data_IF_251849321583
#
_entry.id   IF_251849321583
#
_cell.length_a   1.000
_cell.length_b   1.000
_cell.length_c   1.000
_cell.angle_alpha   90.00
_cell.angle_beta   90.00
_cell.angle_gamma   90.00
#
_symmetry.space_group_name_H-M   'P 1'
#
loop_
_entity.id
_entity.type
_entity.pdbx_description
1 polymer ?
#
# COMPACT_ATOMS: atom_id res chain seq x y z
N UNK A 1 -37.90 4.48 -42.49
CA UNK A 1 -37.70 4.88 -42.79
C UNK A 1 -36.87 4.94 -41.64
N UNK A 2 -36.12 4.94 -41.43
CA UNK A 2 -35.69 5.57 -40.56
C UNK A 2 -35.34 5.36 -40.07
N UNK A 3 -35.02 5.91 -39.40
CA UNK A 3 -34.56 6.51 -38.70
C UNK A 3 -34.22 6.50 -37.62
N UNK A 4 -33.51 5.91 -37.15
CA UNK A 4 -33.93 5.35 -35.80
C UNK A 4 -32.61 5.53 -35.12
N UNK A 5 -31.49 5.74 -36.00
CA UNK A 5 -30.78 5.86 -35.35
C UNK A 5 -29.98 7.04 -34.42
N UNK A 6 -30.32 7.89 -34.30
CA UNK A 6 -30.21 8.85 -33.04
C UNK A 6 -30.20 8.36 -32.25
N UNK A 7 -31.33 7.91 -31.72
CA UNK A 7 -31.13 7.08 -30.32
C UNK A 7 -29.95 6.81 -29.74
N UNK A 8 -29.36 5.97 -30.64
CA UNK A 8 -28.24 5.23 -30.00
C UNK A 8 -27.39 5.98 -29.65
N UNK A 9 -27.01 7.52 -30.48
CA UNK A 9 -25.70 8.40 -29.83
C UNK A 9 -25.89 8.56 -28.74
N UNK A 10 -27.06 9.16 -28.06
CA UNK A 10 -27.05 9.78 -27.03
C UNK A 10 -26.27 8.87 -25.92
N UNK A 11 -26.43 7.93 -25.64
CA UNK A 11 -26.21 7.05 -24.67
C UNK A 11 -24.62 6.98 -24.56
N UNK A 12 -23.77 6.81 -25.41
CA UNK A 12 -22.66 7.27 -25.30
C UNK A 12 -21.93 8.09 -25.05
N UNK A 13 -22.91 9.37 -24.99
CA UNK A 13 -22.38 10.39 -24.00
C UNK A 13 -23.10 10.30 -22.43
N UNK A 14 -23.96 9.77 -22.20
CA UNK A 14 -24.27 9.49 -20.56
C UNK A 14 -23.27 8.47 -20.30
N UNK A 15 -22.99 7.46 -21.11
CA UNK A 15 -21.66 6.60 -20.37
C UNK A 15 -20.74 7.33 -19.71
N UNK A 16 -20.25 8.08 -20.54
CA UNK A 16 -18.97 9.26 -20.43
C UNK A 16 -19.12 10.06 -19.17
N UNK A 17 -19.97 10.33 -19.06
CA UNK A 17 -20.29 11.17 -17.69
C UNK A 17 -20.95 10.45 -16.78
N UNK A 18 -21.06 10.02 -17.00
CA UNK A 18 -21.15 8.51 -15.61
C UNK A 18 -19.98 7.75 -15.11
N UNK A 19 -19.17 7.75 -15.85
CA UNK A 19 -17.66 7.51 -16.23
C UNK A 19 -17.01 8.45 -15.17
N UNK A 20 -16.98 9.23 -15.55
CA UNK A 20 -15.98 10.61 -14.82
C UNK A 20 -17.10 10.97 -13.66
N UNK A 21 -18.62 11.11 -13.37
CA UNK A 21 -19.09 10.52 -12.04
C UNK A 21 -18.98 9.45 -11.23
N UNK A 22 -18.81 8.32 -11.99
CA UNK A 22 -18.25 7.06 -11.12
C UNK A 22 -16.69 6.83 -10.51
N UNK A 23 -15.67 8.13 -10.98
CA UNK A 23 -15.00 8.00 -10.41
C UNK A 23 -14.86 8.84 -9.27
N UNK A 24 -15.77 9.56 -8.95
CA UNK A 24 -15.97 9.69 -7.86
C UNK A 24 -15.82 8.96 -6.55
N UNK A 25 -15.79 7.75 -6.51
CA UNK A 25 -16.13 7.36 -5.68
C UNK A 25 -13.93 7.51 -5.24
N UNK A 26 -13.96 7.99 -4.20
CA UNK A 26 -12.47 8.24 -3.79
C UNK A 26 -12.00 7.44 -3.22
N UNK A 27 -10.56 7.31 -3.45
CA UNK A 27 -9.81 6.39 -3.00
C UNK A 27 -9.61 7.07 -1.69
N UNK A 28 -9.23 6.49 -0.58
CA UNK A 28 -9.63 7.36 0.69
C UNK A 28 -8.05 7.71 1.06
N UNK A 29 -8.22 9.01 1.38
CA UNK A 29 -7.24 10.53 1.04
C UNK A 29 -5.80 9.53 2.01
N UNK A 30 -4.78 9.70 1.57
CA UNK A 30 -3.66 9.24 1.97
C UNK A 30 -3.06 10.54 3.09
N UNK A 31 -2.11 10.27 4.27
CA UNK A 31 -1.62 11.00 5.10
C UNK A 31 -0.64 11.71 4.15
N UNK A 32 -0.56 13.04 4.35
CA UNK A 32 0.74 13.61 3.98
C UNK A 32 1.96 12.86 4.41
N UNK A 33 3.65 14.09 3.91
CA UNK A 33 4.51 13.00 4.88
C UNK A 33 4.62 13.43 5.67
N UNK A 34 4.66 14.32 6.37
CA UNK A 34 5.15 14.42 7.89
C UNK A 34 3.88 14.01 8.52
N UNK A 35 2.57 13.97 8.20
CA UNK A 35 1.52 13.16 8.63
C UNK A 35 2.02 11.17 8.89
N UNK A 36 2.48 11.05 8.11
CA UNK A 36 3.33 9.32 7.73
C UNK A 36 4.55 9.65 8.56
N UNK A 37 5.40 10.30 8.75
CA UNK A 37 6.34 10.05 9.84
C UNK A 37 6.18 10.44 11.02
N UNK A 38 5.05 10.86 11.44
CA UNK A 38 4.57 10.94 13.17
C UNK A 38 3.77 9.85 12.87
N UNK A 39 2.88 9.45 12.67
CA UNK A 39 2.44 8.36 12.33
C UNK A 39 3.38 7.00 12.71
N UNK A 40 4.44 7.10 11.51
CA UNK A 40 5.37 5.89 12.09
C UNK A 40 6.07 6.07 13.50
N UNK A 41 6.08 7.31 14.13
CA UNK A 41 6.83 7.34 14.89
C UNK A 41 6.13 6.86 16.49
N UNK A 42 4.92 6.84 16.18
CA UNK A 42 3.71 6.68 17.13
C UNK A 42 3.19 5.32 16.81
N UNK A 43 4.24 4.21 16.11
CA UNK A 43 3.44 2.77 15.63
C UNK A 43 4.04 2.38 16.99
N UNK A 44 3.03 1.57 17.44
CA UNK A 44 3.74 0.60 18.91
C UNK A 44 3.30 -0.81 18.36
N UNK A 45 3.21 -1.29 17.25
CA UNK A 45 3.28 -2.95 17.00
C UNK A 45 3.84 -3.62 17.32
N UNK A 46 3.77 -4.38 17.97
CA UNK A 46 4.09 -5.60 18.71
C UNK A 46 3.72 -7.42 18.24
N UNK A 47 4.72 -7.65 17.09
CA UNK A 47 4.11 -8.81 17.00
C UNK A 47 4.37 -9.97 17.93
N UNK A 48 3.68 -10.89 17.91
CA UNK A 48 3.49 -12.02 18.98
C UNK A 48 3.59 -13.24 18.24
N UNK A 49 3.87 -14.67 19.28
CA UNK A 49 4.02 -16.16 18.64
C UNK A 49 5.43 -16.15 18.02
N UNK A 50 5.30 -17.95 16.85
CA UNK A 50 6.52 -17.69 16.60
C UNK A 50 7.30 -17.01 15.75
N UNK A 51 8.33 -16.94 15.19
CA UNK A 51 9.01 -16.42 14.26
C UNK A 51 8.48 -16.39 13.01
N UNK A 52 7.87 -17.49 12.72
CA UNK A 52 7.44 -17.28 11.43
C UNK A 52 5.94 -16.50 11.58
N UNK A 53 5.02 -16.74 12.76
CA UNK A 53 3.87 -15.74 12.81
C UNK A 53 4.27 -14.40 13.19
N UNK A 54 5.70 -14.28 13.95
CA UNK A 54 4.99 -12.46 13.55
C UNK A 54 5.62 -12.09 12.06
N UNK A 55 6.73 -13.48 11.49
CA UNK A 55 6.97 -12.39 10.11
C UNK A 55 5.25 -12.01 9.02
N UNK A 56 4.70 -12.68 9.49
CA UNK A 56 3.37 -12.63 9.26
C UNK A 56 2.41 -11.42 9.61
N UNK A 57 2.95 -11.63 10.65
CA UNK A 57 1.65 -9.69 11.31
C UNK A 57 2.62 -8.83 11.20
N UNK A 58 3.89 -8.89 10.83
CA UNK A 58 4.52 -7.33 10.27
C UNK A 58 4.09 -7.64 9.01
N UNK A 59 4.14 -8.34 7.89
CA UNK A 59 3.86 -8.28 6.34
C UNK A 59 2.70 -7.51 6.35
N UNK A 60 1.48 -8.44 7.52
CA UNK A 60 0.35 -7.14 7.11
C UNK A 60 0.31 -5.80 7.84
N UNK A 61 1.17 -5.88 8.60
CA UNK A 61 0.77 -4.59 9.52
C UNK A 61 1.63 -3.61 8.33
N UNK A 62 2.71 -3.80 7.40
CA UNK A 62 3.72 -2.84 6.52
C UNK A 62 2.23 -2.59 5.84
N UNK A 63 1.84 -3.40 4.67
CA UNK A 63 0.64 -3.51 4.04
C UNK A 63 0.08 -2.71 4.43
N UNK A 64 -0.78 -2.22 5.89
CA UNK A 64 -1.98 -1.97 6.74
C UNK A 64 -1.36 -0.04 5.98
N UNK A 65 0.26 0.06 7.05
CA UNK A 65 0.53 1.30 6.93
C UNK A 65 0.54 1.66 5.44
N UNK A 66 1.60 0.86 4.27
CA UNK A 66 1.74 1.20 3.02
C UNK A 66 0.64 2.05 2.38
N UNK A 67 -0.66 1.26 2.83
CA UNK A 67 -2.10 2.02 2.40
C UNK A 67 -2.55 2.84 2.89
N UNK A 68 -2.12 3.45 4.12
CA UNK A 68 -2.28 4.71 4.65
C UNK A 68 -1.58 6.01 4.58
N UNK A 69 -0.28 5.88 4.01
CA UNK A 69 0.52 7.14 4.65
C UNK A 69 1.30 7.79 2.81
N UNK A 70 1.64 8.90 3.01
CA UNK A 70 1.94 9.32 1.77
C UNK A 70 2.51 8.48 1.10
N UNK A 71 2.24 8.40 -0.37
CA UNK A 71 3.11 7.24 -1.03
C UNK A 71 4.07 7.44 -1.17
N UNK A 72 5.38 8.75 -1.11
CA UNK A 72 6.66 8.60 -0.96
C UNK A 72 6.98 7.66 0.22
N UNK A 73 6.50 7.29 1.48
CA UNK A 73 6.54 6.92 2.08
C UNK A 73 6.24 5.59 2.41
N UNK A 74 5.06 5.30 1.49
CA UNK A 74 4.40 3.89 1.00
C UNK A 74 5.17 2.76 0.31
N UNK A 75 5.87 3.41 -0.67
CA UNK A 75 7.04 2.65 -1.82
C UNK A 75 7.74 2.29 -0.67
N UNK A 76 8.79 2.36 0.05
CA UNK A 76 9.93 1.60 0.45
C UNK A 76 8.71 0.63 1.86
N UNK A 77 7.75 1.20 2.27
CA UNK A 77 6.78 0.21 3.41
C UNK A 77 6.22 -0.83 3.15
N UNK A 78 5.93 -0.82 1.78
CA UNK A 78 5.16 -1.33 0.54
C UNK A 78 6.62 -2.65 0.24
N UNK A 79 7.90 -2.37 0.01
CA UNK A 79 8.99 -3.33 0.03
C UNK A 79 9.52 -4.02 1.08
N UNK A 80 8.85 -3.47 1.95
CA UNK A 80 9.33 -4.15 3.18
C UNK A 80 8.28 -5.07 3.41
N UNK A 81 7.09 -5.12 3.18
CA UNK A 81 5.87 -5.82 3.84
C UNK A 81 6.13 -7.16 2.57
N UNK A 82 6.49 -6.89 1.07
CA UNK A 82 6.84 -7.77 0.42
C UNK A 82 8.11 -8.96 0.81
N UNK A 83 8.83 -8.06 1.62
CA UNK A 83 10.26 -9.04 1.79
C UNK A 83 9.71 -9.81 3.55
N UNK A 84 8.93 -9.47 4.02
CA UNK A 84 8.43 -10.14 5.05
C UNK A 84 7.77 -11.16 4.76
N UNK A 85 6.73 -10.61 3.99
CA UNK A 85 5.67 -12.42 3.25
C UNK A 85 7.03 -13.46 2.80
N UNK A 86 7.58 -12.91 2.14
CA UNK A 86 9.19 -13.95 1.79
C UNK A 86 9.32 -14.64 3.01
N UNK A 87 9.34 -13.98 3.99
CA UNK A 87 10.29 -14.57 5.34
C UNK A 87 8.86 -15.58 5.99
N UNK A 88 7.99 -14.73 5.60
CA UNK A 88 6.96 -15.39 6.12
C UNK A 88 6.36 -16.73 5.67
N UNK A 89 7.28 -16.90 4.53
CA UNK A 89 6.49 -18.17 3.63
C UNK A 89 7.48 -19.26 3.64
N UNK A 90 8.76 -18.68 4.55
CA UNK A 90 9.97 -19.86 4.97
C UNK A 90 9.12 -20.88 6.05
N UNK A 91 9.75 -21.61 6.17
CA UNK A 91 9.24 -23.07 7.18
C UNK A 91 9.38 -22.56 8.78
N UNK A 92 10.90 -21.54 8.79
CA UNK A 92 11.26 -21.23 10.23
C UNK A 92 10.84 -19.53 10.04
N UNK A 93 10.52 -18.74 9.36
CA UNK A 93 10.08 -17.68 9.31
C UNK A 93 11.26 -16.69 9.44
N UNK A 94 12.45 -17.14 9.38
CA UNK A 94 13.82 -16.14 9.62
C UNK A 94 14.14 -15.55 8.48
N UNK A 95 15.29 -14.76 8.73
CA UNK A 95 15.45 -13.47 7.80
C UNK A 95 16.97 -13.80 7.23
N UNK A 96 17.12 -14.26 5.66
CA UNK A 96 18.52 -13.98 5.21
C UNK A 96 18.97 -12.30 5.54
N UNK A 97 20.60 -12.92 5.03
CA UNK A 97 21.60 -11.61 5.08
C UNK A 97 20.88 -10.74 3.89
N UNK A 98 20.49 -11.07 3.14
CA UNK A 98 20.02 -10.47 1.96
C UNK A 98 18.88 -9.98 2.36
N UNK A 99 17.56 -10.49 2.72
CA UNK A 99 16.56 -10.01 3.24
C UNK A 99 16.75 -8.76 4.53
N UNK A 100 17.37 -8.83 5.47
CA UNK A 100 17.80 -8.28 5.84
C UNK A 100 18.33 -6.82 5.55
N UNK A 101 19.34 -6.81 4.72
CA UNK A 101 20.20 -6.00 3.69
C UNK A 101 19.03 -5.17 3.17
N UNK A 102 17.81 -5.72 2.42
CA UNK A 102 16.52 -5.31 1.45
C UNK A 102 15.92 -4.55 2.18
N UNK A 103 15.20 -5.06 4.29
CA UNK A 103 14.65 -4.07 4.45
C UNK A 103 15.19 -2.89 5.03
N UNK A 104 16.96 -2.84 5.44
CA UNK A 104 17.44 -1.95 6.17
C UNK A 104 17.53 -1.00 5.17
N UNK A 105 17.40 -1.34 3.58
CA UNK A 105 17.95 -0.44 2.51
C UNK A 105 16.12 0.93 2.68
N UNK A 106 15.60 -0.16 2.54
CA UNK A 106 14.13 0.30 2.34
C UNK A 106 13.75 1.70 4.15
N UNK A 107 14.49 0.68 4.94
CA UNK A 107 14.33 1.82 5.97
C UNK A 107 15.03 3.09 5.92
N UNK A 108 16.55 3.26 5.35
CA UNK A 108 16.92 4.52 4.88
C UNK A 108 15.95 4.99 4.15
N UNK A 109 15.75 4.63 2.87
CA UNK A 109 14.55 5.60 1.88
C UNK A 109 13.75 6.30 2.82
N UNK A 110 13.00 5.73 4.03
CA UNK A 110 12.00 6.07 4.74
C UNK A 110 12.77 7.50 5.78
N UNK A 111 13.67 7.23 6.05
CA UNK A 111 14.20 7.85 6.75
C UNK A 111 15.05 9.37 5.63
N UNK A 112 14.71 9.48 4.46
CA UNK A 112 15.29 10.50 3.71
C UNK A 112 13.77 11.84 4.17
N UNK A 113 12.50 10.71 4.18
CA UNK A 113 11.42 11.80 4.08
C UNK A 113 10.95 12.39 5.87
N UNK A 114 11.67 11.10 6.69
CA UNK A 114 11.25 11.42 7.89
C UNK A 114 12.42 11.56 8.58
N UNK A 115 13.25 12.77 8.72
CA UNK A 115 13.99 13.49 9.64
C UNK A 115 13.69 13.92 11.02
#
# INVERSE_FOLDING_TARGET
MKKLLPAVVLLAGTLLAGCAGGGTAPAPARMSVPESCTFLNGDNFAPTGSQKEQAGQIANHYQEVADKVAPEVSAPIQAMADVMKEVAATPEGTKTTEQTARLTEQINKIGQYCK
#
